data_IF_724658618275
#
_entry.id   IF_724658618275
#
_cell.length_a   1.000
_cell.length_b   1.000
_cell.length_c   1.000
_cell.angle_alpha   90.00
_cell.angle_beta   90.00
_cell.angle_gamma   90.00
#
_symmetry.space_group_name_H-M   'P 1'
#
loop_
_entity.id
_entity.type
_entity.pdbx_description
1 polymer ?
#
# COMPACT_ATOMS: atom_id res chain seq x y z
N UNK A 1 18.65 34.24 4.36
CA UNK A 1 18.44 33.65 5.65
C UNK A 1 19.16 32.06 5.08
N UNK A 2 20.00 31.31 5.86
CA UNK A 2 20.70 30.14 5.66
C UNK A 2 19.39 29.06 6.22
N UNK A 3 19.46 27.67 5.58
CA UNK A 3 18.73 26.53 5.64
C UNK A 3 18.64 26.38 7.27
N UNK A 4 19.73 26.43 7.97
CA UNK A 4 19.96 25.82 9.72
C UNK A 4 19.70 26.71 10.48
N UNK A 5 19.54 28.41 9.77
CA UNK A 5 18.85 29.38 10.70
C UNK A 5 18.00 29.33 10.63
N UNK A 6 17.16 29.00 9.49
CA UNK A 6 15.62 29.35 9.33
C UNK A 6 15.39 27.80 10.24
N UNK A 7 15.75 26.71 10.03
CA UNK A 7 14.97 25.30 10.93
C UNK A 7 14.94 25.94 12.39
N UNK A 8 16.51 26.58 12.65
CA UNK A 8 16.46 26.85 14.36
C UNK A 8 15.48 28.03 14.73
N UNK A 9 15.50 28.86 14.11
CA UNK A 9 14.20 29.73 14.40
C UNK A 9 12.96 29.04 14.33
N UNK A 10 12.68 28.57 13.14
CA UNK A 10 11.53 27.63 13.29
C UNK A 10 11.12 26.86 14.39
N UNK A 11 11.81 25.94 14.78
CA UNK A 11 11.98 25.00 15.99
C UNK A 11 11.78 25.67 17.38
N UNK A 12 12.40 27.29 17.25
CA UNK A 12 12.64 27.78 18.65
C UNK A 12 11.34 28.64 18.46
N UNK A 13 10.63 28.21 17.64
CA UNK A 13 9.11 29.21 17.39
C UNK A 13 9.37 30.42 17.25
N UNK A 14 10.34 30.99 16.72
CA UNK A 14 10.74 32.60 15.93
C UNK A 14 9.94 32.59 15.15
N UNK A 15 10.32 31.52 14.18
CA UNK A 15 9.21 31.76 12.95
C UNK A 15 8.02 30.70 12.91
N UNK A 16 6.48 31.55 12.89
CA UNK A 16 5.53 30.59 12.42
C UNK A 16 5.82 29.67 11.37
N UNK A 17 5.40 28.58 11.07
CA UNK A 17 5.44 27.41 10.68
C UNK A 17 3.83 27.28 9.96
N UNK A 18 3.42 28.36 9.07
CA UNK A 18 1.78 28.36 8.58
C UNK A 18 1.73 28.04 7.28
N UNK A 19 2.79 27.81 6.38
CA UNK A 19 2.08 27.83 5.04
C UNK A 19 2.82 26.68 4.61
N UNK A 20 2.36 25.82 3.41
CA UNK A 20 2.88 24.76 3.04
C UNK A 20 4.38 24.97 2.48
N UNK A 21 4.93 25.79 1.91
CA UNK A 21 5.88 25.74 1.22
C UNK A 21 6.86 26.15 2.49
N UNK A 22 6.64 26.65 3.72
CA UNK A 22 7.45 26.65 4.84
C UNK A 22 7.94 25.19 5.27
N UNK A 23 6.63 24.69 5.46
CA UNK A 23 6.32 23.03 5.84
C UNK A 23 7.66 22.04 4.59
N UNK A 24 7.78 22.63 3.15
CA UNK A 24 8.57 22.13 2.49
C UNK A 24 9.60 22.21 2.71
N UNK A 25 10.34 23.73 2.65
CA UNK A 25 11.25 23.77 3.45
C UNK A 25 12.17 23.14 4.32
N UNK A 26 11.24 23.04 5.29
CA UNK A 26 11.41 22.35 6.61
C UNK A 26 11.64 21.16 6.63
N UNK A 27 11.24 20.42 5.55
CA UNK A 27 10.98 19.08 4.88
C UNK A 27 11.89 18.56 4.39
N UNK A 28 12.18 19.74 3.38
CA UNK A 28 13.63 19.36 2.34
C UNK A 28 14.76 19.15 3.10
N UNK A 29 14.99 20.05 4.48
CA UNK A 29 16.26 19.96 5.32
C UNK A 29 16.03 18.67 5.96
N UNK A 30 15.28 18.17 6.72
CA UNK A 30 15.40 17.13 6.87
C UNK A 30 15.79 15.63 6.02
N UNK A 31 15.20 15.96 4.71
CA UNK A 31 15.38 14.57 3.89
C UNK A 31 16.81 14.23 3.44
N UNK A 32 17.76 15.46 3.86
CA UNK A 32 19.31 15.33 3.31
C UNK A 32 19.96 14.86 4.74
N UNK A 33 19.08 14.09 5.62
CA UNK A 33 19.72 13.64 6.27
C UNK A 33 18.34 12.30 6.62
N UNK A 34 17.27 12.02 6.54
CA UNK A 34 16.69 10.97 6.25
C UNK A 34 16.48 9.82 5.34
N UNK A 35 16.83 10.61 4.16
CA UNK A 35 17.41 9.78 2.84
C UNK A 35 18.82 8.82 2.98
N UNK A 36 19.28 9.30 4.19
CA UNK A 36 20.95 8.67 4.27
C UNK A 36 21.45 8.08 5.50
N UNK A 37 20.63 8.18 6.63
CA UNK A 37 20.83 8.09 7.88
C UNK A 37 19.56 7.32 8.32
N UNK A 38 18.46 7.35 8.26
CA UNK A 38 17.15 6.67 8.65
C UNK A 38 16.43 6.26 7.92
N UNK A 39 14.78 5.92 8.47
CA UNK A 39 14.06 5.35 7.27
C UNK A 39 13.22 6.84 6.49
N UNK A 40 14.17 7.78 5.83
CA UNK A 40 13.33 8.54 4.49
C UNK A 40 12.05 9.16 4.71
N UNK A 41 11.21 9.40 4.42
CA UNK A 41 10.13 9.80 4.55
C UNK A 41 8.97 9.58 5.41
N UNK A 42 9.88 8.41 6.16
CA UNK A 42 8.69 7.75 7.55
C UNK A 42 9.22 8.62 8.88
N UNK A 43 10.55 8.79 8.54
CA UNK A 43 11.20 9.18 10.11
C UNK A 43 11.11 10.53 10.09
N UNK A 44 11.12 11.32 8.64
CA UNK A 44 10.57 12.46 8.13
C UNK A 44 9.35 13.08 8.44
N UNK A 45 8.13 12.06 8.37
CA UNK A 45 6.96 13.02 8.54
C UNK A 45 6.52 12.56 10.36
N UNK A 46 6.99 11.64 10.80
CA UNK A 46 7.17 11.89 12.45
C UNK A 46 8.07 12.99 13.21
N UNK A 47 9.03 13.56 12.52
CA UNK A 47 9.32 14.83 12.69
C UNK A 47 8.76 15.66 12.98
N UNK A 48 7.79 15.82 11.48
CA UNK A 48 7.19 17.03 11.19
C UNK A 48 5.78 17.03 12.63
N UNK A 49 5.52 15.84 12.49
CA UNK A 49 4.21 15.50 13.35
C UNK A 49 4.36 16.07 14.73
N UNK A 50 5.45 15.51 15.45
CA UNK A 50 5.99 15.76 16.84
C UNK A 50 5.81 17.42 16.90
N UNK A 51 6.26 17.81 16.05
CA UNK A 51 6.75 19.47 16.15
C UNK A 51 4.60 20.33 15.90
N UNK A 52 4.33 19.70 16.00
CA UNK A 52 3.01 20.22 15.17
C UNK A 52 2.84 20.63 13.88
N UNK A 53 3.75 20.49 12.92
CA UNK A 53 3.64 20.47 11.56
C UNK A 53 2.87 19.46 10.58
N UNK A 54 2.31 20.21 9.52
CA UNK A 54 1.97 19.08 8.53
C UNK A 54 1.43 19.82 6.90
N UNK A 55 1.32 18.80 6.29
CA UNK A 55 1.15 19.80 4.87
C UNK A 55 -0.19 19.89 4.70
N UNK A 56 -1.41 18.53 5.37
CA UNK A 56 -2.57 19.47 5.44
C UNK A 56 -3.05 19.98 6.54
N UNK A 57 -4.24 20.56 5.90
CA UNK A 57 -4.86 21.55 6.45
C UNK A 57 -6.58 20.74 7.04
N UNK A 58 -7.45 21.43 8.13
CA UNK A 58 -8.58 21.70 8.88
C UNK A 58 -8.54 19.60 9.07
N UNK A 59 -9.25 18.88 8.03
CA UNK A 59 -9.84 17.50 8.18
C UNK A 59 -8.59 16.72 7.83
N UNK A 60 -7.72 17.34 7.46
CA UNK A 60 -6.61 16.44 6.42
C UNK A 60 -5.75 16.92 7.39
N UNK A 61 -4.96 17.81 8.24
CA UNK A 61 -4.47 17.84 9.18
C UNK A 61 -3.43 16.63 9.80
N UNK A 62 -2.30 16.45 10.04
CA UNK A 62 -1.62 14.94 10.67
C UNK A 62 -2.55 14.17 9.78
N UNK A 63 -2.50 14.27 8.36
CA UNK A 63 -2.88 12.94 7.29
C UNK A 63 -1.80 12.43 7.25
N UNK A 64 -1.24 11.37 7.61
CA UNK A 64 -0.13 10.24 7.18
C UNK A 64 -0.23 10.26 5.75
N UNK A 65 -0.93 10.00 5.14
CA UNK A 65 -0.50 9.75 4.04
C UNK A 65 -0.31 10.56 2.66
N UNK A 66 -1.51 11.59 3.13
CA UNK A 66 -1.11 13.32 2.58
C UNK A 66 0.43 13.74 2.82
N UNK A 67 0.42 13.67 4.54
CA UNK A 67 2.09 14.35 4.54
C UNK A 67 3.14 13.06 3.77
N UNK A 68 3.37 11.89 4.13
CA UNK A 68 3.96 10.98 3.09
C UNK A 68 4.32 11.36 1.75
N UNK A 69 3.23 11.54 1.20
CA UNK A 69 2.85 12.02 -0.22
C UNK A 69 3.98 12.75 -0.60
N UNK A 70 4.01 14.10 0.28
CA UNK A 70 4.83 15.39 -0.47
C UNK A 70 6.08 15.11 -0.01
N UNK A 71 6.67 13.60 1.32
CA UNK A 71 7.36 13.65 1.41
C UNK A 71 8.27 12.96 -0.17
N UNK A 72 7.52 12.14 -0.35
CA UNK A 72 7.90 10.84 -1.79
C UNK A 72 7.68 12.02 -2.83
N UNK A 73 6.97 12.89 -3.19
CA UNK A 73 7.11 13.61 -4.51
C UNK A 73 8.39 14.55 -3.65
N UNK A 74 9.14 15.05 -2.59
CA UNK A 74 10.37 15.77 -2.52
C UNK A 74 11.31 14.87 -3.09
N UNK A 75 11.41 13.68 -2.45
CA UNK A 75 12.24 12.64 -2.65
C UNK A 75 12.27 12.45 -4.50
N UNK A 76 11.30 12.55 -5.01
CA UNK A 76 11.05 12.89 -6.74
C UNK A 76 11.88 13.58 -7.51
N UNK A 77 11.43 14.70 -6.80
CA UNK A 77 12.24 15.84 -7.05
C UNK A 77 13.56 16.35 -6.71
N UNK A 78 14.62 16.04 -5.55
CA UNK A 78 15.64 15.70 -5.67
C UNK A 78 16.20 14.75 -6.63
N UNK A 79 15.41 13.49 -6.74
CA UNK A 79 16.24 12.54 -7.69
C UNK A 79 16.24 13.10 -8.98
N UNK A 80 14.95 13.70 -9.35
CA UNK A 80 15.32 14.76 -10.56
C UNK A 80 16.17 15.98 -10.73
N UNK A 81 16.35 16.45 -9.84
CA UNK A 81 17.44 17.17 -9.76
C UNK A 81 18.90 17.17 -9.25
N UNK A 82 19.17 15.41 -9.04
CA UNK A 82 20.29 14.79 -9.05
C UNK A 82 20.51 14.22 -10.40
N UNK A 83 21.78 14.32 -11.25
CA UNK A 83 22.37 13.48 -12.02
C UNK A 83 22.77 11.92 -11.84
N UNK A 84 21.85 10.89 -11.63
CA UNK A 84 22.22 9.52 -10.75
C UNK A 84 23.47 9.35 -12.13
N UNK A 85 23.93 9.42 -12.92
CA UNK A 85 24.76 9.17 -14.16
C UNK A 85 26.01 9.47 -13.79
N UNK A 86 26.36 10.36 -12.62
CA UNK A 86 27.44 10.86 -12.58
C UNK A 86 28.06 10.71 -11.36
N UNK A 87 29.38 10.72 -10.83
CA UNK A 87 30.25 10.06 -9.40
C UNK A 87 30.16 10.93 -8.51
N UNK A 88 29.87 12.18 -8.95
CA UNK A 88 29.85 13.64 -8.16
C UNK A 88 28.33 13.66 -8.15
N UNK A 89 27.72 13.31 -6.99
CA UNK A 89 26.26 13.32 -6.75
C UNK A 89 26.06 14.62 -5.67
N UNK A 90 26.05 15.83 -6.60
CA UNK A 90 25.74 16.66 -5.86
C UNK A 90 24.37 16.85 -5.43
N UNK A 91 23.83 16.43 -3.72
CA UNK A 91 22.57 16.60 -3.59
C UNK A 91 22.45 17.97 -3.52
N UNK A 92 21.08 18.82 -4.03
CA UNK A 92 20.99 20.00 -3.83
C UNK A 92 20.91 20.78 -2.55
N UNK A 93 21.52 22.01 -2.54
CA UNK A 93 22.15 22.62 -0.95
C UNK A 93 20.29 23.00 -0.68
N UNK A 94 20.41 22.44 0.85
CA UNK A 94 18.98 23.37 1.57
C UNK A 94 18.77 25.12 1.18
N UNK A 95 20.21 25.33 0.92
CA UNK A 95 20.31 26.93 0.98
C UNK A 95 19.80 27.57 -0.27
N UNK A 96 19.67 26.73 -1.29
CA UNK A 96 19.20 26.94 -2.51
C UNK A 96 17.29 26.60 -2.87
N UNK A 97 16.74 26.22 -1.51
CA UNK A 97 15.96 25.65 -1.57
C UNK A 97 14.20 26.66 -2.83
N UNK A 98 14.87 27.80 -2.21
CA UNK A 98 13.44 28.38 -3.49
C UNK A 98 13.71 28.25 -4.44
N UNK A 99 14.73 28.09 -5.33
CA UNK A 99 14.84 27.78 -6.72
C UNK A 99 14.80 26.40 -7.13
N UNK A 100 14.93 25.57 -5.89
CA UNK A 100 14.41 24.06 -5.85
C UNK A 100 13.22 23.87 -6.09
N UNK A 101 12.40 24.32 -5.52
CA UNK A 101 11.06 24.23 -5.35
C UNK A 101 10.26 25.23 -6.49
N UNK A 102 10.65 26.82 -6.96
CA UNK A 102 10.36 27.01 -8.20
C UNK A 102 10.34 26.05 -9.58
N UNK A 103 11.45 25.50 -9.53
CA UNK A 103 11.93 24.52 -10.64
C UNK A 103 11.06 23.11 -10.39
N UNK A 104 10.39 22.82 -9.85
CA UNK A 104 9.73 21.36 -9.55
C UNK A 104 8.46 21.71 -8.54
N UNK A 105 8.11 22.60 -8.97
CA UNK A 105 6.82 23.52 -8.62
C UNK A 105 5.89 22.29 -8.63
N UNK A 106 5.55 21.62 -10.26
CA UNK A 106 4.34 20.65 -10.89
C UNK A 106 4.20 19.70 -9.68
N UNK A 107 5.47 19.53 -8.71
CA UNK A 107 5.61 18.15 -7.95
C UNK A 107 5.44 18.79 -6.27
N UNK A 108 5.89 19.60 -5.84
CA UNK A 108 5.77 20.71 -5.37
C UNK A 108 4.52 21.67 -4.08
N UNK A 109 3.77 21.39 -5.28
CA UNK A 109 2.93 23.06 -5.08
C UNK A 109 1.49 22.25 -4.17
N UNK A 110 0.57 23.20 -3.18
CA UNK A 110 -0.08 22.33 -1.97
C UNK A 110 -1.33 22.21 -3.13
N UNK A 111 -1.89 21.91 -4.26
CA UNK A 111 -2.53 21.40 -5.13
C UNK A 111 -2.37 20.17 -5.48
N UNK A 112 -0.71 19.29 -5.80
CA UNK A 112 -0.82 18.87 -6.70
C UNK A 112 -0.79 16.80 -6.18
N UNK A 113 -1.36 17.01 -4.97
CA UNK A 113 -2.09 15.62 -4.01
C UNK A 113 -3.67 15.40 -4.95
N UNK A 114 -4.31 16.41 -5.50
CA UNK A 114 -5.10 16.16 -6.60
C UNK A 114 -5.44 15.55 -7.70
N UNK A 115 -4.06 15.45 -8.36
CA UNK A 115 -3.94 14.37 -9.47
C UNK A 115 -4.03 12.97 -9.02
N UNK A 116 -3.32 12.34 -7.25
CA UNK A 116 -2.84 11.52 -6.65
C UNK A 116 -3.85 10.77 -6.00
N UNK A 117 -4.72 11.40 -5.50
CA UNK A 117 -5.39 11.16 -4.25
C UNK A 117 -7.18 11.57 -4.50
N UNK A 118 -8.36 10.83 -4.62
CA UNK A 118 -9.71 11.47 -3.97
C UNK A 118 -9.87 11.49 -2.80
N UNK A 119 -10.58 12.62 -2.69
CA UNK A 119 -10.75 13.55 -1.22
C UNK A 119 -11.00 12.30 -0.24
N UNK A 120 -12.44 11.50 -0.79
CA UNK A 120 -12.77 10.44 0.40
C UNK A 120 -11.61 9.17 0.29
N UNK A 121 -10.74 9.21 -0.02
CA UNK A 121 -9.82 7.98 -0.05
C UNK A 121 -8.95 8.83 1.08
N UNK A 122 -8.08 10.01 1.46
CA UNK A 122 -7.65 10.86 2.36
C UNK A 122 -8.27 11.02 3.61
N UNK A 123 -9.40 11.30 3.38
CA UNK A 123 -10.91 11.55 4.67
C UNK A 123 -10.75 10.23 5.36
N UNK A 124 -10.80 9.45 4.64
CA UNK A 124 -10.89 7.42 5.43
C UNK A 124 -9.86 7.28 6.70
N UNK A 125 -10.61 6.71 7.73
CA UNK A 125 -9.92 6.86 9.27
C UNK A 125 -8.36 6.13 8.52
N UNK A 126 -8.36 4.82 8.07
CA UNK A 126 -7.24 3.84 7.80
C UNK A 126 -6.26 4.75 6.85
N UNK A 127 -6.56 5.35 6.20
CA UNK A 127 -5.40 6.21 4.73
C UNK A 127 -4.96 7.49 5.62
N UNK A 128 -5.90 8.38 6.61
CA UNK A 128 -5.38 9.19 7.56
C UNK A 128 -4.42 9.32 8.40
N UNK A 129 -4.49 7.35 8.95
CA UNK A 129 -3.64 6.98 10.22
C UNK A 129 -2.28 6.12 9.32
N UNK A 130 -2.83 5.39 7.93
CA UNK A 130 -1.49 4.61 7.01
C UNK A 130 -1.38 5.18 6.33
N UNK A 131 0.19 5.31 5.68
CA UNK A 131 0.51 5.52 4.40
C UNK A 131 -0.06 4.30 3.64
N UNK A 132 -0.69 4.88 2.58
CA UNK A 132 -1.34 4.02 1.45
C UNK A 132 -0.78 4.94 0.01
N UNK A 133 -0.44 4.29 -0.79
CA UNK A 133 -0.35 4.59 -2.29
C UNK A 133 -1.71 5.42 -3.15
N UNK A 134 -1.27 6.16 -3.95
CA UNK A 134 -2.68 7.16 -5.01
C UNK A 134 -3.27 5.53 -5.41
N UNK A 135 -4.87 6.17 -5.22
CA UNK A 135 -5.57 5.56 -6.20
C UNK A 135 -5.99 6.15 -7.41
N UNK A 136 -5.40 6.95 -7.82
CA UNK A 136 -5.54 8.16 -8.95
C UNK A 136 -4.62 8.21 -9.84
N UNK A 137 -3.33 8.14 -9.63
CA UNK A 137 -2.05 7.72 -10.61
C UNK A 137 -0.92 7.23 -9.55
N UNK A 138 0.08 6.57 -10.62
CA UNK A 138 1.31 6.10 -9.77
C UNK A 138 1.76 7.09 -9.06
N UNK A 139 3.47 6.91 -8.26
CA UNK A 139 3.86 8.32 -7.47
C UNK A 139 5.24 8.32 -8.82
N UNK A 140 5.48 9.47 -9.00
CA UNK A 140 6.65 9.50 -10.11
C UNK A 140 7.99 8.42 -9.73
N UNK A 141 8.13 8.18 -11.06
CA UNK A 141 9.51 6.97 -11.32
C UNK A 141 9.13 6.00 -10.52
N UNK A 142 7.89 5.52 -10.08
CA UNK A 142 7.91 4.26 -9.17
C UNK A 142 7.50 2.72 -10.52
N UNK A 143 7.57 3.08 -11.23
CA UNK A 143 7.22 2.17 -13.01
C UNK A 143 8.32 2.47 -13.51
N UNK A 144 9.74 2.10 -12.75
CA UNK A 144 10.86 2.15 -13.73
C UNK A 144 11.93 1.93 -12.33
N UNK A 145 13.12 0.84 -12.89
CA UNK A 145 14.43 0.93 -12.76
C UNK A 145 14.96 1.66 -11.94
N UNK A 146 15.50 1.56 -10.69
CA UNK A 146 16.29 2.85 -10.13
C UNK A 146 17.11 3.09 -10.89
N UNK A 147 17.96 4.44 -11.43
CA UNK A 147 19.49 4.94 -11.83
C UNK A 147 19.27 4.35 -13.55
N UNK A 148 18.18 3.36 -13.84
CA UNK A 148 18.04 3.50 -15.22
C UNK A 148 16.51 3.87 -15.87
N UNK A 149 16.05 4.53 -15.39
CA UNK A 149 14.52 4.81 -15.93
C UNK A 149 14.38 4.73 -17.29
N UNK A 150 13.28 3.81 -17.96
CA UNK A 150 13.23 3.28 -19.35
C UNK A 150 12.15 4.68 -19.32
N UNK A 151 12.17 4.74 -20.72
CA UNK A 151 11.59 5.82 -21.44
C UNK A 151 10.06 5.60 -21.21
N UNK A 152 9.25 6.09 -20.18
CA UNK A 152 7.96 5.77 -20.52
C UNK A 152 6.97 6.19 -22.05
N UNK A 153 6.58 4.48 -22.18
CA UNK A 153 5.77 4.67 -23.75
C UNK A 153 4.75 5.59 -23.98
N UNK A 154 4.12 5.92 -25.14
CA UNK A 154 3.30 7.55 -25.16
C UNK A 154 1.89 7.10 -25.03
N UNK A 155 2.19 5.40 -24.71
CA UNK A 155 0.43 4.76 -24.46
C UNK A 155 0.47 4.80 -23.01
N UNK A 156 1.42 4.48 -22.51
CA UNK A 156 1.43 4.64 -20.65
C UNK A 156 0.47 5.60 -19.76
N UNK A 157 -0.47 4.83 -19.38
CA UNK A 157 -1.64 5.55 -18.95
C UNK A 157 -0.86 5.81 -17.63
N UNK A 158 -1.95 6.84 -16.02
CA UNK A 158 -1.04 7.19 -15.45
C UNK A 158 -1.71 5.92 -14.01
N UNK A 159 -1.53 5.12 -14.61
CA UNK A 159 -1.61 3.69 -13.43
C UNK A 159 -0.78 2.49 -14.14
N UNK A 160 0.19 2.72 -14.45
CA UNK A 160 1.20 1.84 -14.92
C UNK A 160 1.81 0.49 -14.45
N UNK A 161 1.98 0.88 -12.83
CA UNK A 161 1.84 -0.26 -11.59
C UNK A 161 0.83 -0.85 -11.18
N UNK A 162 -0.51 -0.42 -11.14
CA UNK A 162 -1.55 -0.61 -10.34
C UNK A 162 -1.77 -1.94 -10.56
N UNK A 163 -2.18 -2.26 -11.60
CA UNK A 163 -2.86 -3.78 -12.14
C UNK A 163 -1.72 -4.82 -11.72
N UNK A 164 -0.40 -4.31 -12.02
CA UNK A 164 0.92 -5.71 -11.89
C UNK A 164 1.40 -5.75 -10.81
N UNK A 165 0.94 -4.64 -9.55
CA UNK A 165 1.25 -4.68 -7.90
C UNK A 165 0.02 -5.62 -7.52
N UNK A 166 -1.64 -5.54 -8.01
CA UNK A 166 -2.45 -6.20 -7.36
C UNK A 166 -2.42 -7.34 -7.93
N UNK A 167 -1.57 -7.93 -9.05
CA UNK A 167 -2.07 -8.96 -9.89
C UNK A 167 -0.31 -9.69 -8.69
N UNK A 168 0.59 -8.98 -8.32
CA UNK A 168 1.65 -9.74 -7.04
C UNK A 168 0.99 -10.26 -6.63
N UNK A 169 0.37 -9.18 -5.47
CA UNK A 169 -0.64 -9.74 -4.38
C UNK A 169 -1.48 -10.86 -4.44
N UNK A 170 -2.08 -11.08 -5.94
CA UNK A 170 -3.18 -11.93 -5.62
C UNK A 170 -2.09 -13.40 -5.82
N UNK A 171 -1.30 -13.22 -6.65
CA UNK A 171 -0.31 -14.43 -6.60
C UNK A 171 0.39 -14.83 -5.37
N UNK A 172 0.71 -13.80 -4.81
CA UNK A 172 1.66 -13.90 -3.38
C UNK A 172 0.44 -14.51 -2.40
N UNK A 173 -0.76 -14.47 -2.19
CA UNK A 173 -1.21 -14.72 -1.70
C UNK A 173 -2.25 -16.04 -1.81
N UNK A 174 -2.17 -16.83 -2.99
CA UNK A 174 -2.12 -18.08 -3.57
C UNK A 174 -1.49 -18.65 -3.41
N UNK A 175 -0.14 -18.46 -3.74
CA UNK A 175 1.05 -19.40 -2.95
C UNK A 175 1.42 -19.34 -1.34
N UNK A 176 0.82 -18.66 -0.68
CA UNK A 176 1.14 -18.59 0.66
C UNK A 176 -0.37 -19.40 1.44
N UNK A 177 -1.71 -19.32 1.08
CA UNK A 177 -2.74 -20.59 1.22
C UNK A 177 -3.41 -20.85 -0.36
N UNK A 178 -3.64 -21.84 -0.21
CA UNK A 178 -4.21 -22.80 -0.56
C UNK A 178 -5.92 -23.32 -0.62
N UNK A 179 -5.80 -22.60 0.25
CA UNK A 179 -7.23 -22.55 0.63
C UNK A 179 -8.60 -22.76 0.20
N UNK A 180 -8.65 -22.01 -1.36
CA UNK A 180 -9.74 -21.61 -1.83
C UNK A 180 -9.37 -22.60 -3.32
N UNK A 181 -10.23 -23.16 -4.32
CA UNK A 181 -9.77 -23.21 -5.24
C UNK A 181 -9.54 -22.19 -5.75
N UNK A 182 -8.64 -22.88 -7.10
CA UNK A 182 -8.28 -21.77 -8.49
C UNK A 182 -8.97 -21.32 -8.92
N UNK A 183 -9.65 -21.69 -9.64
CA UNK A 183 -11.30 -21.10 -9.85
C UNK A 183 -11.99 -19.83 -9.42
N UNK A 184 -12.27 -20.29 -7.92
CA UNK A 184 -12.46 -19.41 -7.19
C UNK A 184 -12.13 -18.08 -7.03
N UNK A 185 -10.59 -18.57 -6.43
CA UNK A 185 -9.74 -17.48 -6.09
C UNK A 185 -9.26 -16.63 -7.82
N UNK A 186 -9.33 -17.08 -8.82
CA UNK A 186 -9.01 -16.03 -10.18
C UNK A 186 -10.42 -15.23 -10.17
N UNK A 187 -11.85 -15.76 -10.07
CA UNK A 187 -12.75 -15.54 -10.09
C UNK A 187 -13.69 -14.17 -8.81
N UNK A 188 -12.46 -14.28 -7.81
CA UNK A 188 -12.65 -13.43 -6.92
C UNK A 188 -11.97 -12.08 -7.41
N UNK A 189 -10.59 -12.32 -7.66
CA UNK A 189 -9.55 -11.72 -8.12
C UNK A 189 -10.13 -10.29 -8.95
N UNK A 190 -10.61 -10.90 -9.95
CA UNK A 190 -11.28 -10.26 -10.79
C UNK A 190 -12.27 -9.55 -11.39
N UNK A 191 -13.00 -10.05 -10.26
CA UNK A 191 -14.43 -9.43 -9.87
C UNK A 191 -14.33 -8.23 -9.14
N UNK A 192 -13.50 -8.37 -7.90
CA UNK A 192 -12.83 -7.06 -7.03
C UNK A 192 -12.30 -6.18 -7.59
N UNK A 193 -11.38 -6.47 -8.42
CA UNK A 193 -10.50 -5.46 -9.37
C UNK A 193 -11.43 -4.95 -10.47
N UNK A 194 -12.51 -5.48 -11.46
CA UNK A 194 -13.50 -4.99 -11.84
C UNK A 194 -14.08 -3.69 -11.41
N UNK A 195 -14.96 -4.22 -10.33
CA UNK A 195 -15.78 -2.99 -9.15
C UNK A 195 -14.91 -2.10 -8.88
N UNK A 196 -13.70 -2.32 -8.20
CA UNK A 196 -13.40 -1.23 -7.35
C UNK A 196 -12.63 0.16 -8.96
N UNK A 197 -12.46 -0.68 -9.99
CA UNK A 197 -11.63 -0.23 -11.09
C UNK A 197 -12.78 1.07 -12.22
N UNK A 198 -14.11 -0.14 -12.32
CA UNK A 198 -15.24 0.73 -12.75
C UNK A 198 -16.16 1.74 -11.51
N UNK A 199 -15.79 1.67 -10.35
CA UNK A 199 -15.90 2.53 -9.19
C UNK A 199 -15.54 3.91 -9.66
N UNK A 200 -14.11 3.67 -9.43
CA UNK A 200 -13.11 5.09 -9.89
C UNK A 200 -13.73 5.42 -11.49
N UNK A 201 -13.39 4.76 -12.00
CA UNK A 201 -13.42 5.38 -13.47
C UNK A 201 -14.88 5.96 -14.09
N UNK A 202 -15.92 5.51 -13.02
CA UNK A 202 -16.91 6.55 -13.10
C UNK A 202 -17.20 7.68 -12.51
N UNK A 203 -15.97 7.93 -11.76
CA UNK A 203 -15.75 9.32 -11.12
C UNK A 203 -14.72 10.19 -11.79
N UNK A 204 -13.62 9.20 -11.88
CA UNK A 204 -12.45 9.90 -12.41
C UNK A 204 -11.94 9.06 -14.24
N UNK A 205 -13.31 9.52 -15.14
CA UNK A 205 -12.88 9.07 -16.52
C UNK A 205 -11.58 9.19 -17.37
N UNK A 206 -11.37 10.53 -17.40
CA UNK A 206 -9.75 11.12 -17.57
C UNK A 206 -8.77 10.86 -17.05
N UNK A 207 -8.59 9.97 -16.10
CA UNK A 207 -7.38 10.15 -15.19
C UNK A 207 -7.42 7.92 -14.85
N UNK A 208 -8.26 7.35 -14.29
CA UNK A 208 -8.41 6.40 -14.39
C UNK A 208 -8.92 5.52 -15.16
N UNK A 209 -8.57 4.70 -16.01
CA UNK A 209 -8.45 3.61 -17.21
C UNK A 209 -9.64 2.85 -17.03
N UNK A 210 -10.77 2.39 -18.12
CA UNK A 210 -12.02 1.47 -17.85
C UNK A 210 -10.96 0.29 -17.81
N UNK A 211 -11.93 -0.99 -17.02
CA UNK A 211 -11.35 -2.00 -16.58
C UNK A 211 -10.99 -2.95 -18.01
N UNK A 212 -10.26 -3.81 -18.20
CA UNK A 212 -9.80 -4.79 -18.63
C UNK A 212 -9.60 -5.56 -18.30
N UNK A 213 -10.26 -6.72 -18.63
CA UNK A 213 -9.90 -7.95 -18.33
C UNK A 213 -8.56 -9.08 -19.37
N UNK A 214 -8.23 -8.63 -20.08
CA UNK A 214 -6.90 -8.79 -20.69
C UNK A 214 -5.88 -8.56 -19.82
N UNK A 215 -5.94 -7.37 -19.68
CA UNK A 215 -4.79 -6.88 -18.92
C UNK A 215 -4.38 -7.62 -17.53
N UNK A 216 -5.71 -7.39 -17.00
CA UNK A 216 -5.39 -8.25 -15.15
C UNK A 216 -5.36 -9.64 -15.79
N UNK A 217 -5.62 -10.81 -16.79
CA UNK A 217 -5.31 -11.67 -16.91
C UNK A 217 -3.62 -12.40 -17.20
N UNK A 218 -3.34 -11.02 -18.12
CA UNK A 218 -2.21 -11.10 -18.20
C UNK A 218 -0.96 -10.90 -17.12
N UNK A 219 -1.48 -9.90 -16.08
CA UNK A 219 -0.45 -9.54 -15.51
C UNK A 219 -0.41 -10.99 -14.22
N UNK A 220 -2.10 -11.65 -14.11
CA UNK A 220 -2.07 -12.69 -13.67
C UNK A 220 -0.76 -14.26 -13.88
N UNK A 221 -0.56 -13.82 -15.03
CA UNK A 221 -0.34 -15.09 -15.64
C UNK A 221 1.67 -14.57 -15.30
N UNK A 222 1.79 -13.52 -16.07
CA UNK A 222 2.80 -13.20 -15.62
C UNK A 222 3.41 -13.56 -14.24
N UNK A 223 2.90 -12.72 -13.15
CA UNK A 223 2.88 -12.96 -12.11
C UNK A 223 3.04 -14.48 -11.37
N UNK A 224 2.82 -15.46 -12.08
CA UNK A 224 2.74 -16.59 -11.77
C UNK A 224 1.36 -17.38 -10.94
N UNK A 225 0.44 -16.90 -11.51
CA UNK A 225 -1.11 -17.39 -10.39
C UNK A 225 -0.98 -18.73 -10.42
N UNK A 226 -0.84 -19.43 -11.70
CA UNK A 226 -1.08 -21.33 -11.60
C UNK A 226 0.40 -21.78 -11.53
N UNK A 227 1.21 -21.37 -10.92
CA UNK A 227 2.55 -21.21 -10.60
C UNK A 227 2.55 -22.43 -9.37
N UNK A 228 2.87 -23.51 -9.28
CA UNK A 228 2.44 -24.87 -8.41
C UNK A 228 3.39 -24.72 -7.29
N UNK A 229 4.48 -23.65 -7.44
CA UNK A 229 5.41 -23.35 -6.72
C UNK A 229 5.58 -22.98 -5.23
N UNK A 230 5.91 -23.89 -4.54
CA UNK A 230 5.65 -23.59 -2.80
C UNK A 230 5.85 -22.20 -2.47
N UNK A 231 5.66 -21.89 -1.58
CA UNK A 231 5.63 -20.82 -0.80
C UNK A 231 6.93 -20.57 0.05
N UNK A 232 8.07 -19.52 -1.09
CA UNK A 232 9.45 -19.12 0.18
C UNK A 232 8.67 -18.68 1.21
N UNK A 233 10.22 -19.05 1.94
CA UNK A 233 10.30 -17.92 3.41
C UNK A 233 10.08 -16.06 2.98
N UNK A 234 10.46 -16.13 1.27
CA UNK A 234 10.72 -14.29 1.36
C UNK A 234 8.94 -14.57 0.66
N UNK A 235 8.17 -15.54 0.54
CA UNK A 235 6.50 -14.94 -0.17
C UNK A 235 6.25 -15.03 1.28
N UNK A 236 6.92 -14.62 2.47
CA UNK A 236 6.07 -14.05 3.87
C UNK A 236 5.94 -13.08 4.06
N UNK A 237 7.39 -12.01 3.52
CA UNK A 237 7.74 -10.58 3.80
C UNK A 237 6.89 -9.79 3.35
N UNK A 238 7.06 -8.37 3.83
CA UNK A 238 6.09 -7.69 3.70
C UNK A 238 5.60 -7.42 1.92
N UNK A 239 4.84 -6.77 1.58
CA UNK A 239 5.14 -6.01 0.05
C UNK A 239 5.79 -5.28 -0.12
N UNK A 240 6.95 -5.95 -1.57
CA UNK A 240 7.90 -5.01 -1.70
C UNK A 240 7.78 -4.82 -3.28
N UNK A 241 6.44 -4.45 -3.86
CA UNK A 241 6.29 -4.33 -4.75
C UNK A 241 7.43 -3.22 -5.75
N UNK A 242 6.84 -2.07 -5.45
CA UNK A 242 7.88 -1.18 -5.42
C UNK A 242 9.71 -1.69 -5.34
N UNK A 243 10.27 -2.04 -4.21
CA UNK A 243 11.64 -2.74 -4.69
C UNK A 243 11.22 -3.81 -5.68
N UNK A 244 10.93 -4.69 -5.90
CA UNK A 244 11.39 -5.31 -6.93
C UNK A 244 11.55 -4.44 -8.62
N UNK A 245 9.94 -3.63 -8.91
CA UNK A 245 10.36 -2.92 -9.98
C UNK A 245 11.80 -1.98 -10.02
N UNK A 246 12.26 -1.30 -8.82
CA UNK A 246 13.14 -0.76 -8.64
C UNK A 246 14.27 -1.19 -9.05
N UNK A 247 14.45 -2.82 -8.76
CA UNK A 247 16.05 -3.54 -9.05
C UNK A 247 15.54 -4.11 -10.50
N UNK A 248 14.68 -4.18 -11.13
CA UNK A 248 13.94 -4.36 -12.31
C UNK A 248 13.45 -6.01 -12.78
N UNK A 249 13.38 -6.43 -11.60
CA UNK A 249 12.72 -7.70 -11.42
C UNK A 249 11.34 -7.54 -12.37
N UNK A 250 10.60 -6.93 -12.19
CA UNK A 250 9.44 -6.45 -12.94
C UNK A 250 9.65 -5.16 -14.42
N UNK A 251 8.98 -5.88 -15.57
CA UNK A 251 9.06 -4.56 -16.58
C UNK A 251 7.84 -4.74 -16.28
N UNK A 252 7.37 -3.40 -16.55
CA UNK A 252 6.46 -2.73 -15.98
C UNK A 252 5.33 -2.85 -17.42
N UNK A 253 6.60 -2.38 -18.20
CA UNK A 253 5.65 -2.62 -19.97
C UNK A 253 5.54 -3.67 -20.70
N UNK A 254 6.18 -4.99 -19.94
CA UNK A 254 6.62 -6.05 -21.07
C UNK A 254 5.23 -6.40 -21.64
N UNK A 255 4.09 -6.26 -21.31
CA UNK A 255 2.91 -6.06 -22.16
C UNK A 255 2.95 -5.52 -23.59
N UNK A 256 3.68 -4.71 -24.32
CA UNK A 256 4.21 -4.36 -25.24
C UNK A 256 4.94 -5.57 -25.99
N UNK A 257 5.27 -6.01 -25.68
CA UNK A 257 6.16 -7.23 -26.36
C UNK A 257 5.14 -8.57 -27.16
N UNK A 258 4.14 -8.23 -26.52
CA UNK A 258 2.62 -9.06 -26.29
C UNK A 258 1.86 -8.85 -27.14
N UNK A 259 1.04 -7.61 -26.99
CA UNK A 259 0.19 -6.98 -27.50
C UNK A 259 0.15 -5.66 -28.36
N UNK A 260 -0.08 -5.70 -30.23
CA UNK A 260 -0.40 -4.20 -30.37
C UNK A 260 -1.06 -2.74 -29.38
N UNK A 261 -0.52 -1.52 -29.64
CA UNK A 261 -1.48 -1.07 -28.99
C UNK A 261 -2.58 -0.75 -29.15
N UNK A 262 -3.05 -0.82 -30.37
CA UNK A 262 -4.50 -1.02 -30.77
C UNK A 262 -5.48 -2.50 -30.24
N UNK A 263 -4.68 -3.70 -30.10
CA UNK A 263 -5.14 -4.75 -29.38
C UNK A 263 -5.52 -4.52 -27.34
N UNK A 264 -4.33 -4.02 -27.39
CA UNK A 264 -4.11 -3.57 -25.93
C UNK A 264 -5.13 -2.57 -25.61
N UNK A 265 -5.43 -1.33 -26.52
CA UNK A 265 -6.26 -0.44 -25.87
C UNK A 265 -7.79 -0.73 -26.47
N UNK A 266 -8.18 -1.94 -27.20
CA UNK A 266 -9.19 -2.09 -27.82
C UNK A 266 -9.86 -3.14 -26.70
N UNK A 267 -9.54 -4.01 -26.15
CA UNK A 267 -9.72 -4.80 -25.02
C UNK A 267 -9.58 -3.49 -23.82
N UNK A 268 -10.03 -2.95 -24.10
CA UNK A 268 -10.40 -1.91 -22.76
C UNK A 268 -12.03 -1.79 -22.36
N UNK A 269 -12.78 -1.83 -21.79
CA UNK A 269 -14.20 -2.17 -21.47
C UNK A 269 -15.02 -2.80 -20.82
N UNK A 270 -15.74 -2.89 -20.36
CA UNK A 270 -16.50 -4.20 -19.93
C UNK A 270 -17.70 -5.10 -21.24
N UNK A 271 -16.99 -6.11 -21.02
CA UNK A 271 -17.94 -7.14 -21.63
C UNK A 271 -17.23 -6.96 -23.55
N UNK A 272 -15.99 -6.67 -23.68
CA UNK A 272 -15.11 -6.79 -24.24
C UNK A 272 -14.29 -8.35 -23.97
N UNK A 273 -14.20 -8.87 -25.54
CA UNK A 273 -13.95 -10.58 -25.09
C UNK A 273 -12.05 -10.26 -24.98
N UNK A 274 -12.11 -11.34 -24.13
CA UNK A 274 -10.17 -11.40 -23.97
C UNK A 274 -9.68 -11.21 -24.73
N UNK A 275 -8.74 -11.12 -25.50
CA UNK A 275 -8.11 -10.86 -26.28
C UNK A 275 -6.33 -11.59 -26.21
N UNK A 276 -6.04 -12.89 -27.16
CA UNK A 276 -4.98 -13.94 -26.89
C UNK A 276 -3.70 -12.27 -28.03
N UNK A 277 -2.48 -13.29 -26.84
CA UNK A 277 -1.18 -12.31 -27.77
C UNK A 277 -1.54 -11.69 -29.05
N UNK A 278 -1.12 -10.97 -29.71
CA UNK A 278 -1.29 -10.53 -31.37
C UNK A 278 0.24 -10.47 -31.59
N UNK A 279 1.48 -10.35 -31.07
CA UNK A 279 2.76 -10.03 -30.94
C UNK A 279 3.76 -11.65 -30.81
N UNK A 280 4.06 -12.39 -31.50
CA UNK A 280 4.71 -13.72 -31.82
C UNK A 280 5.76 -14.05 -30.65
N UNK A 281 6.64 -12.98 -30.23
CA UNK A 281 8.13 -12.51 -29.77
C UNK A 281 8.16 -12.13 -28.43
N UNK A 282 7.81 -12.93 -27.62
CA UNK A 282 8.29 -11.67 -26.20
C UNK A 282 8.74 -13.34 -25.09
N UNK A 283 10.21 -13.08 -24.24
CA UNK A 283 10.19 -13.71 -23.13
C UNK A 283 9.42 -12.85 -22.00
N UNK A 284 8.44 -13.67 -21.67
CA UNK A 284 8.51 -13.04 -20.16
C UNK A 284 8.87 -12.47 -18.95
N UNK A 285 10.51 -12.65 -19.11
CA UNK A 285 11.59 -11.81 -18.36
C UNK A 285 11.75 -11.07 -18.48
N UNK A 286 11.84 -9.74 -17.77
CA UNK A 286 12.51 -8.31 -17.87
C UNK A 286 13.98 -8.71 -18.39
N UNK A 287 14.30 -7.61 -19.30
CA UNK A 287 16.01 -7.88 -19.88
C UNK A 287 16.75 -7.30 -18.82
N UNK A 288 16.27 -6.42 -17.71
CA UNK A 288 16.97 -5.90 -17.19
C UNK A 288 16.74 -6.61 -15.54
N UNK A 289 17.76 -7.36 -15.14
CA UNK A 289 17.53 -8.12 -13.51
C UNK A 289 18.93 -7.64 -12.88
N UNK A 290 18.50 -7.26 -11.72
CA UNK A 290 19.24 -6.44 -10.23
C UNK A 290 20.02 -5.53 -11.08
N UNK A 291 19.22 -4.50 -11.27
CA UNK A 291 19.20 -3.33 -11.32
C UNK A 291 20.22 -2.79 -9.83
N UNK A 292 21.61 -2.30 -10.12
CA UNK A 292 22.31 -0.97 -9.25
C UNK A 292 23.19 -1.45 -8.12
N UNK A 293 23.47 -1.04 -6.79
CA UNK A 293 24.51 -1.56 -6.61
C UNK A 293 24.58 -3.28 -5.64
N UNK A 294 25.77 -3.70 -5.89
CA UNK A 294 26.14 -5.28 -5.59
C UNK A 294 25.91 -6.05 -4.79
N UNK A 295 25.45 -4.78 -3.26
CA UNK A 295 25.23 -5.23 -1.96
C UNK A 295 23.68 -5.14 -1.55
N UNK A 296 22.41 -4.84 -2.65
CA UNK A 296 20.98 -5.21 -2.69
C UNK A 296 20.65 -3.62 -1.70
N UNK A 297 21.06 -2.77 -2.17
CA UNK A 297 20.96 -1.57 -1.42
C UNK A 297 19.10 -0.73 -2.32
N UNK A 298 19.26 -1.10 -3.08
CA UNK A 298 18.11 -0.59 -3.86
C UNK A 298 16.95 -0.97 -3.16
N UNK A 299 16.17 -2.00 -2.63
CA UNK A 299 14.98 -2.40 -2.08
C UNK A 299 14.51 -1.44 -0.83
N UNK A 300 15.73 -0.83 -0.16
CA UNK A 300 16.52 0.29 1.09
C UNK A 300 15.72 1.81 0.39
N UNK A 301 16.27 2.01 -0.44
CA UNK A 301 16.32 3.22 -1.20
C UNK A 301 14.79 3.18 -1.62
N UNK A 302 13.55 2.10 -2.15
CA UNK A 302 12.24 2.44 -2.31
C UNK A 302 11.61 2.72 -1.63
N UNK A 303 11.90 1.87 -0.09
CA UNK A 303 11.18 2.22 0.91
C UNK A 303 11.79 3.66 1.44
N UNK A 304 13.15 4.34 1.45
CA UNK A 304 13.29 5.20 1.71
C UNK A 304 12.68 6.35 0.86
N UNK A 305 11.92 6.53 -0.05
CA UNK A 305 10.90 7.41 -1.12
C UNK A 305 9.92 7.17 -1.09
N UNK A 306 8.90 5.83 -0.15
CA UNK A 306 7.67 6.02 -0.12
C UNK A 306 7.36 4.96 -0.89
N UNK A 307 7.85 4.54 -2.23
CA UNK A 307 7.23 3.95 -3.03
C UNK A 307 6.51 2.42 -3.06
N UNK A 308 6.70 2.31 -1.39
CA UNK A 308 5.64 0.79 -0.85
C UNK A 308 4.99 1.68 0.00
N UNK A 309 3.63 0.69 0.04
CA UNK A 309 2.99 1.28 1.26
C UNK A 309 2.90 0.89 2.82
N UNK A 310 2.42 1.76 3.41
CA UNK A 310 1.98 0.34 4.97
C UNK A 310 0.83 -0.18 4.81
N UNK A 311 -0.37 0.23 4.12
CA UNK A 311 -1.42 -0.71 3.70
C UNK A 311 -1.67 -0.70 2.32
N UNK A 312 -1.58 -1.73 1.81
CA UNK A 312 -2.41 -1.80 0.48
C UNK A 312 -3.39 -1.04 -0.17
N UNK A 313 -3.13 -0.96 -1.24
CA UNK A 313 -4.05 0.04 -2.60
C UNK A 313 -5.97 -0.92 -2.39
N UNK A 314 -6.73 0.02 -2.75
CA UNK A 314 -7.87 -0.48 -2.49
C UNK A 314 -8.12 -1.86 -3.15
N UNK A 315 -7.76 -1.88 -3.79
CA UNK A 315 -7.60 -3.21 -4.85
C UNK A 315 -6.96 -4.22 -4.28
N UNK A 316 -6.05 -4.22 -3.66
CA UNK A 316 -5.85 -5.31 -2.63
C UNK A 316 -6.61 -5.46 -1.15
N UNK A 317 -6.83 -4.48 -0.75
CA UNK A 317 -8.24 -5.05 0.02
C UNK A 317 -9.42 -5.30 0.35
N UNK A 318 -9.84 -5.07 -0.91
CA UNK A 318 -10.90 -5.44 -1.55
C UNK A 318 -10.53 -7.06 -1.83
N UNK A 319 -9.68 -7.30 -2.62
CA UNK A 319 -9.49 -8.87 -2.84
C UNK A 319 -9.67 -9.45 -1.47
N UNK A 320 -8.20 -9.32 -0.70
CA UNK A 320 -7.85 -9.80 0.47
C UNK A 320 -9.20 -10.02 1.63
N UNK A 321 -10.37 -8.83 1.59
CA UNK A 321 -11.52 -9.01 2.25
C UNK A 321 -12.64 -9.94 1.15
N UNK A 322 -12.73 -10.00 0.52
CA UNK A 322 -13.35 -10.83 -0.33
C UNK A 322 -12.81 -12.40 -0.46
N UNK A 323 -10.85 -12.44 -0.38
CA UNK A 323 -10.64 -14.14 0.11
C UNK A 323 -11.16 -14.22 1.69
N UNK A 324 -10.81 -13.44 2.83
CA UNK A 324 -11.30 -13.82 3.65
C UNK A 324 -12.61 -14.19 4.09
N UNK A 325 -13.87 -13.38 3.11
CA UNK A 325 -15.10 -14.31 3.17
C UNK A 325 -15.26 -15.68 2.80
N UNK A 326 -14.71 -15.45 1.66
CA UNK A 326 -14.96 -16.93 1.07
C UNK A 326 -14.56 -18.19 1.89
N UNK A 327 -13.35 -17.82 2.32
CA UNK A 327 -12.51 -18.96 3.16
C UNK A 327 -13.48 -19.33 4.31
N UNK A 328 -14.32 -17.88 4.62
CA UNK A 328 -14.88 -18.50 6.19
C UNK A 328 -16.40 -18.98 6.34
N UNK A 329 -16.52 -19.36 4.91
CA UNK A 329 -17.84 -19.86 4.59
C UNK A 329 -18.27 -21.68 5.41
N UNK A 330 -19.11 -21.38 5.51
CA UNK A 330 -19.67 -22.74 6.34
C UNK A 330 -18.83 -23.01 7.68
N UNK A 331 -17.74 -22.16 8.02
CA UNK A 331 -16.96 -22.11 9.37
C UNK A 331 -17.65 -21.95 10.64
N UNK A 332 -17.70 -22.71 11.73
CA UNK A 332 -18.26 -22.55 13.15
C UNK A 332 -17.32 -22.11 13.88
N UNK A 333 -17.59 -21.94 14.73
CA UNK A 333 -16.72 -20.90 15.83
C UNK A 333 -15.84 -22.39 16.50
N UNK A 334 -16.21 -23.47 16.49
CA UNK A 334 -15.25 -25.10 17.02
C UNK A 334 -14.18 -25.54 16.23
N UNK A 335 -14.59 -24.92 14.74
CA UNK A 335 -13.93 -25.21 13.86
C UNK A 335 -12.83 -24.66 12.82
N UNK A 336 -12.35 -23.16 13.53
CA UNK A 336 -11.03 -22.54 13.08
C UNK A 336 -10.21 -23.05 13.11
N UNK A 337 -9.50 -23.22 11.84
CA UNK A 337 -8.00 -23.36 11.66
C UNK A 337 -7.50 -22.67 11.08
N UNK A 338 -6.09 -21.86 12.61
CA UNK A 338 -5.76 -21.03 12.84
C UNK A 338 -4.25 -20.73 12.27
N UNK A 339 -4.04 -22.16 11.10
CA UNK A 339 -3.05 -21.39 10.44
C UNK A 339 -3.57 -20.51 8.93
N UNK A 340 -5.29 -20.26 9.19
CA UNK A 340 -5.35 -19.54 8.12
C UNK A 340 -5.87 -17.78 9.04
N UNK A 341 -5.71 -16.80 8.24
CA UNK A 341 -5.72 -15.99 8.67
C UNK A 341 -7.07 -15.11 8.97
N UNK A 342 -7.94 -15.95 8.19
CA UNK A 342 -9.38 -14.97 8.13
C UNK A 342 -10.03 -15.82 9.05
N UNK A 343 -9.69 -17.15 9.20
CA UNK A 343 -10.51 -17.76 10.58
C UNK A 343 -9.72 -16.81 11.92
N UNK A 344 -8.84 -16.51 11.84
CA UNK A 344 -8.48 -15.90 13.05
C UNK A 344 -9.36 -14.59 13.26
N UNK A 345 -9.34 -13.78 12.07
CA UNK A 345 -10.38 -12.25 11.95
C UNK A 345 -11.64 -12.93 12.94
N UNK A 346 -12.05 -13.81 12.11
CA UNK A 346 -13.14 -14.53 12.31
C UNK A 346 -13.42 -14.94 13.56
N UNK A 347 -12.57 -15.48 14.71
CA UNK A 347 -11.96 -15.79 15.63
C UNK A 347 -12.54 -14.66 16.56
N UNK A 348 -11.26 -13.56 16.18
CA UNK A 348 -11.83 -12.29 16.82
C UNK A 348 -13.09 -11.40 17.19
N UNK A 349 -13.29 -11.52 15.90
CA UNK A 349 -14.42 -10.89 15.37
C UNK A 349 -16.00 -11.64 16.36
N UNK A 350 -15.87 -13.38 16.96
CA UNK A 350 -16.66 -14.06 17.65
C UNK A 350 -16.48 -13.83 18.97
N UNK A 351 -14.63 -13.31 19.60
CA UNK A 351 -14.60 -12.98 20.57
C UNK A 351 -15.19 -11.25 20.76
N UNK A 352 -15.28 -10.77 19.72
CA UNK A 352 -15.84 -9.29 20.01
C UNK A 352 -17.40 -9.26 20.81
N UNK A 353 -17.89 -10.54 20.38
CA UNK A 353 -19.10 -10.50 20.87
C UNK A 353 -19.59 -10.68 22.13
N UNK A 354 -18.66 -12.02 22.57
CA UNK A 354 -18.09 -12.58 24.00
C UNK A 354 -18.38 -11.11 25.09
N UNK A 355 -18.64 -11.32 26.39
CA UNK A 355 -18.21 -10.61 27.65
C UNK A 355 -17.49 -11.09 28.88
N UNK A 356 -16.96 -10.44 29.29
CA UNK A 356 -16.53 -10.38 30.93
C UNK A 356 -15.46 -11.70 30.19
N UNK A 357 -15.28 -12.33 31.91
CA UNK A 357 -14.00 -13.83 31.40
C UNK A 357 -14.06 -14.82 30.53
N UNK A 358 -15.60 -14.69 29.91
CA UNK A 358 -15.90 -15.68 28.82
C UNK A 358 -15.03 -15.16 27.48
N UNK A 359 -14.63 -13.96 27.38
CA UNK A 359 -13.88 -13.37 26.30
C UNK A 359 -12.86 -13.25 26.28
N UNK A 360 -12.27 -13.37 27.68
CA UNK A 360 -10.63 -13.15 28.15
C UNK A 360 -10.14 -14.53 27.77
N UNK A 361 -11.37 -16.05 28.66
CA UNK A 361 -10.43 -17.23 28.40
C UNK A 361 -10.67 -17.84 26.25
N UNK A 362 -11.63 -17.44 25.95
CA UNK A 362 -11.30 -17.37 24.29
C UNK A 362 -10.47 -16.62 23.94
N UNK A 363 -10.18 -15.78 24.42
CA UNK A 363 -8.64 -14.84 23.65
C UNK A 363 -7.59 -15.78 23.93
N UNK A 364 -7.22 -16.06 25.01
CA UNK A 364 -6.12 -16.93 25.88
C UNK A 364 -6.52 -18.31 25.11
N UNK A 365 -7.28 -18.60 24.68
CA UNK A 365 -7.50 -19.96 23.35
C UNK A 365 -7.17 -20.35 22.24
N UNK A 366 -7.42 -18.86 21.26
CA UNK A 366 -7.26 -18.04 20.24
C UNK A 366 -5.52 -17.80 20.47
N UNK A 367 -5.14 -16.94 21.44
CA UNK A 367 -3.73 -16.97 21.45
C UNK A 367 -3.11 -18.42 21.40
N UNK A 368 -2.91 -19.39 22.21
CA UNK A 368 -2.62 -20.27 21.89
C UNK A 368 -2.09 -20.93 20.89
N UNK A 369 -3.52 -21.20 20.50
CA UNK A 369 -3.71 -21.44 18.71
C UNK A 369 -2.80 -20.95 17.66
N UNK A 370 -3.35 -19.51 17.62
CA UNK A 370 -2.05 -18.62 17.08
C UNK A 370 -0.73 -19.17 17.25
N UNK A 371 -0.09 -18.87 18.12
CA UNK A 371 1.09 -19.55 18.44
C UNK A 371 1.67 -20.57 18.27
N UNK A 372 0.87 -21.79 18.35
CA UNK A 372 0.74 -23.27 18.12
C UNK A 372 1.00 -23.44 16.10
N UNK A 373 0.44 -22.67 15.55
CA UNK A 373 0.76 -22.47 14.04
C UNK A 373 1.60 -21.29 13.67
N UNK A 374 2.89 -21.37 14.39
CA UNK A 374 3.66 -20.41 14.14
C UNK A 374 3.76 -19.88 13.30
N UNK A 375 2.53 -18.58 13.01
CA UNK A 375 2.26 -17.66 11.92
C UNK A 375 2.75 -16.21 12.83
N UNK A 376 2.53 -16.08 13.69
CA UNK A 376 2.68 -14.99 14.92
C UNK A 376 3.48 -15.57 15.98
N UNK A 377 5.04 -14.66 16.45
CA UNK A 377 5.87 -14.87 17.86
C UNK A 377 4.61 -14.90 18.96
N UNK A 378 5.62 -15.64 19.69
CA UNK A 378 4.68 -16.05 21.31
C UNK A 378 4.76 -14.35 21.88
N UNK A 379 5.57 -13.78 21.63
CA UNK A 379 5.52 -12.51 22.40
C UNK A 379 5.12 -11.43 22.08
N UNK A 380 4.01 -11.50 20.59
CA UNK A 380 3.19 -10.83 19.73
C UNK A 380 2.06 -11.14 19.39
N UNK A 381 2.24 -12.00 19.46
CA UNK A 381 0.01 -12.58 19.35
C UNK A 381 -0.89 -12.11 20.23
N UNK A 382 -0.78 -11.94 21.68
CA UNK A 382 -1.94 -11.32 22.66
C UNK A 382 -1.81 -9.87 21.69
N UNK A 383 -0.57 -9.68 21.64
CA UNK A 383 -0.73 -7.55 21.33
C UNK A 383 -1.60 -7.70 20.09
N UNK A 384 -1.40 -8.38 19.20
CA UNK A 384 -1.69 -8.36 17.88
C UNK A 384 -3.50 -8.64 18.06
N UNK A 385 -3.99 -9.54 18.93
CA UNK A 385 -5.36 -9.94 19.03
C UNK A 385 -6.04 -8.68 19.65
N UNK A 386 -5.26 -8.15 20.83
CA UNK A 386 -6.14 -7.15 21.36
C UNK A 386 -6.30 -5.77 20.63
N UNK A 387 -5.26 -5.51 19.53
CA UNK A 387 -5.22 -4.55 18.54
C UNK A 387 -6.69 -5.32 17.51
N UNK A 388 -6.77 -6.39 17.22
CA UNK A 388 -7.42 -6.75 15.93
C UNK A 388 -8.74 -6.40 16.72
N UNK A 389 -9.02 -6.74 17.78
CA UNK A 389 -10.45 -6.59 19.07
C UNK A 389 -10.95 -5.14 19.05
N UNK A 390 -9.61 -4.43 19.31
CA UNK A 390 -10.12 -2.77 19.51
C UNK A 390 -10.72 -2.87 17.84
N UNK A 391 -10.11 -3.24 16.75
CA UNK A 391 -11.23 -2.59 16.07
C UNK A 391 -11.80 -3.10 15.05
N UNK A 392 -12.10 -4.24 15.52
CA UNK A 392 -13.50 -5.26 15.52
C UNK A 392 -14.84 -4.44 16.11
N UNK A 393 -14.66 -4.44 17.53
CA UNK A 393 -15.07 -4.75 18.79
C UNK A 393 -16.34 -3.03 17.98
N UNK A 394 -16.31 -2.32 17.71
CA UNK A 394 -16.94 -1.22 17.46
C UNK A 394 -18.36 -1.31 16.71
N UNK A 395 -17.88 -2.68 15.51
CA UNK A 395 -18.45 -2.99 14.51
C UNK A 395 -19.87 -4.00 15.12
N UNK A 396 -19.18 -4.43 15.69
CA UNK A 396 -20.09 -5.94 15.66
C UNK A 396 -21.39 -5.64 17.53
N UNK A 397 -20.73 -4.40 17.86
CA UNK A 397 -22.05 -4.47 18.88
C UNK A 397 -23.21 -4.50 18.52
N UNK A 398 -23.39 -3.78 17.45
CA UNK A 398 -25.10 -4.24 16.88
C UNK A 398 -25.71 -5.72 17.24
N UNK A 399 -24.56 -6.28 17.55
CA UNK A 399 -25.22 -7.89 17.12
C UNK A 399 -25.64 -7.97 18.99
N UNK A 400 -25.31 -7.30 19.91
CA UNK A 400 -26.00 -7.88 21.73
C UNK A 400 -25.52 -8.13 22.30
N UNK A 401 -24.25 -8.75 21.95
CA UNK A 401 -23.70 -10.15 22.82
C UNK A 401 -23.85 -11.88 21.91
N UNK A 402 -24.74 -11.25 20.69
CA UNK A 402 -25.50 -12.42 20.43
C UNK A 402 -24.60 -12.94 18.97
N UNK A 403 -24.30 -14.06 18.62
CA UNK A 403 -23.16 -14.26 17.59
C UNK A 403 -24.44 -14.61 16.28
N UNK A 404 -24.45 -13.93 15.26
CA UNK A 404 -25.77 -14.33 14.30
C UNK A 404 -25.28 -15.91 13.59
N UNK A 405 -26.77 -16.11 13.80
CA UNK A 405 -26.94 -17.64 13.18
C UNK A 405 -26.72 -17.67 11.49
N UNK A 406 -27.02 -16.38 10.91
CA UNK A 406 -26.77 -16.09 9.41
C UNK A 406 -25.22 -15.92 8.67
N UNK A 407 -24.91 -16.86 8.20
CA UNK A 407 -23.91 -16.62 7.28
C UNK A 407 -23.58 -15.76 6.59
N UNK A 408 -24.40 -15.58 5.51
CA UNK A 408 -24.55 -14.01 4.83
C UNK A 408 -24.17 -12.82 5.72
N UNK A 409 -25.04 -12.93 7.01
CA UNK A 409 -24.80 -11.64 8.06
C UNK A 409 -23.29 -11.28 8.36
N UNK A 410 -22.59 -12.24 8.82
CA UNK A 410 -21.37 -12.70 9.50
C UNK A 410 -20.46 -12.48 8.16
N UNK A 411 -20.60 -12.70 6.76
CA UNK A 411 -19.80 -12.90 5.93
C UNK A 411 -19.81 -10.88 5.63
N UNK A 412 -20.67 -10.65 5.61
CA UNK A 412 -20.88 -8.84 5.17
C UNK A 412 -20.21 -7.98 6.50
N UNK A 413 -20.63 -8.66 7.54
CA UNK A 413 -19.76 -7.78 8.34
C UNK A 413 -18.30 -7.62 8.58
N UNK A 414 -18.00 -9.11 8.11
CA UNK A 414 -16.69 -9.32 7.82
C UNK A 414 -15.86 -9.07 7.16
N UNK A 415 -16.63 -8.81 5.55
CA UNK A 415 -15.86 -7.68 4.76
C UNK A 415 -16.47 -6.64 4.80
N UNK A 416 -16.88 -6.11 5.60
CA UNK A 416 -17.26 -4.49 5.88
C UNK A 416 -15.89 -4.04 6.57
N UNK A 417 -16.23 -4.91 8.01
CA UNK A 417 -14.80 -4.38 8.71
C UNK A 417 -13.55 -4.39 7.66
N UNK A 418 -12.93 -5.32 7.24
CA UNK A 418 -11.78 -6.11 6.45
C UNK A 418 -11.52 -4.64 5.54
N UNK A 419 -12.37 -3.75 4.79
CA UNK A 419 -12.43 -3.12 3.76
C UNK A 419 -12.06 -1.76 4.66
N UNK A 420 -12.59 -1.46 5.08
CA UNK A 420 -12.36 -0.18 6.18
C UNK A 420 -10.79 -0.36 6.98
N UNK A 421 -10.81 -1.72 7.19
CA UNK A 421 -9.41 -1.68 8.01
C UNK A 421 -8.36 -2.62 7.52
N UNK A 422 -8.15 -2.42 6.35
CA UNK A 422 -7.11 -3.06 5.58
C UNK A 422 -5.99 -3.33 6.49
N UNK A 423 -5.31 -2.75 7.63
CA UNK A 423 -4.54 -2.84 8.70
C UNK A 423 -4.57 -4.15 9.34
N UNK A 424 -5.68 -4.78 8.87
CA UNK A 424 -5.61 -6.30 9.71
C UNK A 424 -5.34 -7.42 8.81
N UNK A 425 -4.86 -6.92 7.89
CA UNK A 425 -4.16 -8.07 6.59
C UNK A 425 -2.64 -7.62 6.92
N UNK A 426 -2.12 -6.00 7.19
CA UNK A 426 -0.71 -6.09 7.95
C UNK A 426 0.05 -7.10 7.94
N UNK A 427 1.37 -7.95 7.56
CA UNK A 427 2.24 -8.94 7.50
C UNK A 427 2.47 -9.23 8.50
N UNK A 428 2.74 -10.81 8.99
CA UNK A 428 3.29 -10.91 10.39
C UNK A 428 4.84 -10.30 10.69
N UNK A 429 5.61 -10.14 9.55
CA UNK A 429 6.99 -9.57 9.87
C UNK A 429 6.57 -8.20 10.31
N UNK A 430 6.13 -7.65 11.39
CA UNK A 430 5.89 -6.26 11.91
C UNK A 430 7.13 -5.75 11.35
N UNK A 431 7.98 -5.04 10.62
CA UNK A 431 8.66 -3.72 10.47
C UNK A 431 8.69 -3.33 11.88
N UNK A 432 9.66 -3.28 12.36
CA UNK A 432 9.98 -2.04 13.48
C UNK A 432 9.48 -0.75 13.31
N UNK A 433 9.44 -0.45 12.36
CA UNK A 433 9.47 0.94 11.78
C UNK A 433 7.76 1.20 10.94
N UNK A 434 6.70 -0.47 10.74
CA UNK A 434 5.86 0.15 10.06
C UNK A 434 4.54 0.38 11.02
N UNK A 435 4.02 1.18 11.11
CA UNK A 435 2.64 1.68 12.40
C UNK A 435 1.72 0.54 11.94
N UNK A 436 1.87 0.40 10.60
CA UNK A 436 0.23 -1.27 10.71
C UNK A 436 0.04 -1.86 11.41
N UNK A 437 0.78 -2.08 12.69
CA UNK A 437 0.48 -3.05 13.91
C UNK A 437 0.58 -1.59 15.17
N UNK A 438 0.72 -0.78 15.03
CA UNK A 438 0.25 0.41 16.47
C UNK A 438 -1.18 0.56 16.42
N UNK A 439 -1.76 -0.55 16.81
CA UNK A 439 -3.00 -0.03 17.44
C UNK A 439 -3.17 0.93 18.40
N UNK A 440 -2.00 1.83 18.97
CA UNK A 440 -2.16 2.27 20.29
C UNK A 440 -1.92 4.26 19.99
N UNK A 441 -2.38 3.94 18.92
CA UNK A 441 -3.14 5.77 18.22
C UNK A 441 -4.35 5.53 18.61
N UNK A 442 -4.80 5.88 20.02
CA UNK A 442 -6.20 6.48 20.57
C UNK A 442 -6.84 6.92 19.52
N UNK A 443 -8.17 7.50 19.50
CA UNK A 443 -9.19 7.81 18.89
C UNK A 443 -8.65 9.36 18.72
N UNK A 444 -8.46 10.07 17.88
CA UNK A 444 -8.34 11.44 17.05
C UNK A 444 -8.96 12.41 18.44
N UNK A 445 -8.34 13.16 19.39
CA UNK A 445 -8.50 14.19 19.65
C UNK A 445 -8.86 15.30 18.99
N UNK A 446 -10.41 15.24 18.74
CA UNK A 446 -11.02 16.51 17.88
C UNK A 446 -9.98 17.75 18.62
N UNK A 447 -9.24 18.60 18.40
CA UNK A 447 -9.28 19.59 18.49
C UNK A 447 -9.62 20.83 18.39
#
# INVERSE_FOLDING_TARGET
MSAKQFLADAEGGVVPVDSHEKVMWIAFIYMDEGLWDGNGVFDVVETLHARGWSFGEGGLRFNRTLDIFYLAQLAAAIYHATNQLHDDFPYPSPDDFQSFYSTHHALLHPSAWHAYYTPAFLAHPTTARFYRLPNLQDLPDSDSPSCQPRQRPPSSGAHATKIPCWASIVAGTRRRQLTLPPGTFTELALRTLETSTARLHAEYPSIVPAYSETQARFWLNYMGLDSDRAASASSWNQNRFGGAVAQGWYDIYAWEGKYSAEAWEGSCGKGREVIEPDVEDGTWKSEVMWCGWPDGGIEFYTWLRGWDGEVGGEEEVEFLAAVAVEETKGVEMGDLDLAVRSHILLGVMGAAVKTGQEREDYLQELEKGVVQSRRIKEDKAGVWLKGALAVIEPYVRIWDGVWPEGEEERGEMLRRILVENGQLFARYKLSPHLKEFNFELGPRKLV
#
